data_IF_943362542984
#
_entry.id   IF_943362542984
#
_cell.length_a   1.000
_cell.length_b   1.000
_cell.length_c   1.000
_cell.angle_alpha   90.00
_cell.angle_beta   90.00
_cell.angle_gamma   90.00
#
_symmetry.space_group_name_H-M   'P 1'
#
loop_
_entity.id
_entity.type
_entity.pdbx_description
1 polymer ?
#
# COMPACT_ATOMS: atom_id res chain seq x y z
N UNK A 1 -21.77 -12.15 8.07
CA UNK A 1 -22.32 -12.29 6.80
C UNK A 1 -21.85 -13.58 6.11
N UNK A 2 -22.19 -14.13 5.26
CA UNK A 2 -21.98 -15.63 4.74
C UNK A 2 -20.74 -15.16 3.70
N UNK A 3 -19.49 -15.72 3.29
CA UNK A 3 -18.91 -15.50 1.93
C UNK A 3 -19.21 -15.94 0.38
N UNK A 4 -20.46 -16.79 1.08
CA UNK A 4 -20.58 -18.01 -0.44
C UNK A 4 -21.46 -17.11 -1.11
N UNK A 5 -22.86 -16.51 -1.43
CA UNK A 5 -23.05 -15.94 -2.41
C UNK A 5 -22.21 -15.06 -2.64
N UNK A 6 -21.27 -14.40 -2.42
CA UNK A 6 -20.50 -13.45 -3.70
C UNK A 6 -19.39 -14.03 -4.38
N UNK A 7 -19.28 -15.31 -3.68
CA UNK A 7 -18.02 -15.72 -4.79
C UNK A 7 -19.01 -16.31 -5.62
N UNK A 8 -20.47 -17.05 -5.68
CA UNK A 8 -21.62 -18.21 -6.87
C UNK A 8 -21.87 -16.82 -7.66
N UNK A 9 -21.62 -15.35 -7.57
CA UNK A 9 -22.33 -14.90 -8.19
C UNK A 9 -21.06 -14.45 -9.52
N UNK A 10 -19.46 -14.33 -8.84
CA UNK A 10 -18.34 -14.26 -9.34
C UNK A 10 -17.99 -15.04 -10.48
N UNK A 11 -18.72 -16.56 -9.96
CA UNK A 11 -18.41 -17.42 -11.38
C UNK A 11 -19.19 -17.44 -12.22
N UNK A 12 -19.94 -16.61 -12.58
CA UNK A 12 -20.75 -16.11 -13.70
C UNK A 12 -20.48 -15.44 -15.05
N UNK A 13 -19.38 -14.16 -14.77
CA UNK A 13 -19.01 -13.68 -15.67
C UNK A 13 -17.67 -13.29 -16.15
N UNK A 14 -17.97 -13.48 -17.55
CA UNK A 14 -16.72 -13.32 -18.42
C UNK A 14 -15.25 -12.67 -18.26
N UNK A 15 -15.00 -12.83 -16.67
CA UNK A 15 -13.57 -12.53 -16.07
C UNK A 15 -13.29 -13.53 -15.68
N UNK A 16 -12.50 -14.91 -15.84
CA UNK A 16 -12.70 -16.35 -15.11
C UNK A 16 -11.25 -15.93 -14.50
N UNK A 17 -11.73 -15.85 -13.09
CA UNK A 17 -10.39 -16.35 -12.16
C UNK A 17 -11.05 -17.54 -11.85
N UNK A 18 -9.31 -18.67 -12.31
CA UNK A 18 -9.35 -19.85 -12.71
C UNK A 18 -9.96 -20.03 -11.03
N UNK A 19 -10.76 -21.14 -11.06
CA UNK A 19 -11.40 -21.99 -9.23
C UNK A 19 -10.43 -22.92 -9.23
N UNK A 20 -9.39 -22.94 -8.29
CA UNK A 20 -8.71 -23.51 -7.96
C UNK A 20 -9.01 -24.84 -7.70
N UNK A 21 -9.19 -26.16 -8.27
CA UNK A 21 -9.49 -27.38 -7.90
C UNK A 21 -8.58 -27.91 -7.18
N UNK A 22 -8.83 -28.53 -6.03
CA UNK A 22 -7.20 -28.96 -4.98
C UNK A 22 -6.49 -27.57 -4.51
N UNK A 23 -6.28 -27.47 -3.18
CA UNK A 23 -5.26 -26.85 -2.70
C UNK A 23 -4.51 -27.67 -2.38
N UNK A 24 -2.97 -27.62 -2.22
CA UNK A 24 -1.76 -28.60 -2.03
C UNK A 24 -1.37 -28.24 -0.24
N UNK A 25 -1.04 -29.02 0.14
CA UNK A 25 -1.05 -29.06 1.48
C UNK A 25 -0.10 -27.73 1.81
N UNK A 26 -0.06 -27.05 2.77
CA UNK A 26 0.66 -26.67 3.27
C UNK A 26 2.38 -27.12 3.71
N UNK A 27 3.05 -26.66 2.87
CA UNK A 27 4.30 -26.46 3.03
C UNK A 27 4.63 -25.58 3.77
N UNK A 28 5.46 -24.90 4.76
CA UNK A 28 6.21 -24.06 5.49
C UNK A 28 6.86 -23.41 4.55
N UNK A 29 6.52 -22.57 3.79
CA UNK A 29 7.36 -20.98 3.43
C UNK A 29 7.09 -20.54 4.52
N UNK A 30 8.43 -19.98 5.51
CA UNK A 30 8.81 -18.71 6.16
C UNK A 30 8.18 -17.26 5.71
N UNK A 31 7.11 -17.31 5.73
CA UNK A 31 6.94 -15.96 5.46
C UNK A 31 7.55 -14.61 5.96
N UNK A 32 8.43 -14.29 5.54
CA UNK A 32 8.98 -12.96 5.82
C UNK A 32 8.38 -12.09 6.26
N UNK A 33 8.32 -12.18 8.12
CA UNK A 33 6.83 -11.27 9.31
C UNK A 33 7.62 -9.70 8.64
N UNK A 34 6.91 -9.37 8.08
CA UNK A 34 6.62 -7.78 7.77
C UNK A 34 6.51 -7.09 9.09
N UNK A 35 6.91 -5.91 9.47
CA UNK A 35 6.63 -5.27 10.75
C UNK A 35 7.07 -4.11 10.53
N UNK A 36 6.04 -3.26 10.60
CA UNK A 36 6.14 -1.23 10.77
C UNK A 36 6.83 -1.02 11.77
N UNK A 37 8.36 -0.39 11.92
CA UNK A 37 8.78 -0.37 12.93
C UNK A 37 9.14 0.86 12.70
N UNK A 38 9.98 1.19 13.75
CA UNK A 38 10.68 2.68 13.91
C UNK A 38 11.28 3.58 12.71
N UNK A 39 12.41 2.29 12.10
CA UNK A 39 12.91 2.84 10.91
C UNK A 39 12.12 2.70 9.94
N UNK A 40 12.09 4.06 8.93
CA UNK A 40 10.95 4.23 7.62
C UNK A 40 11.69 3.23 6.74
N UNK A 41 10.63 2.44 5.91
CA UNK A 41 10.84 1.34 5.18
C UNK A 41 10.59 2.65 3.91
N UNK A 42 11.55 2.09 2.96
CA UNK A 42 11.70 2.96 1.41
C UNK A 42 10.29 1.94 0.73
N UNK A 43 9.68 2.18 -0.09
CA UNK A 43 8.51 1.75 -1.01
C UNK A 43 8.45 2.31 -2.85
N UNK A 44 9.03 1.30 -2.88
CA UNK A 44 8.76 1.68 -4.78
C UNK A 44 7.76 1.29 -5.16
N UNK A 45 7.35 2.24 -5.67
CA UNK A 45 6.05 2.34 -6.64
C UNK A 45 5.99 1.46 -7.76
N UNK A 46 5.32 0.43 -8.01
CA UNK A 46 5.19 -0.07 -9.48
C UNK A 46 3.76 0.54 -10.21
N UNK A 47 3.53 1.17 -11.37
CA UNK A 47 2.23 1.62 -12.17
C UNK A 47 2.43 0.86 -13.09
N UNK A 48 2.87 -0.01 -13.78
CA UNK A 48 2.77 -0.90 -15.25
C UNK A 48 3.57 -2.03 -15.03
N UNK A 49 2.28 -2.60 -15.64
CA UNK A 49 2.55 -3.86 -16.12
C UNK A 49 4.05 -4.41 -16.47
N UNK A 50 4.55 -3.50 -17.33
CA UNK A 50 6.16 -3.70 -18.08
C UNK A 50 6.98 -3.98 -16.80
N UNK A 51 7.07 -2.59 -15.44
CA UNK A 51 7.81 -2.81 -14.66
C UNK A 51 7.77 -3.54 -13.70
N UNK A 52 6.47 -4.18 -13.22
CA UNK A 52 5.98 -5.45 -12.48
C UNK A 52 7.03 -6.56 -13.27
N UNK A 53 6.80 -7.07 -14.11
CA UNK A 53 7.52 -8.08 -14.83
C UNK A 53 8.76 -7.82 -14.89
N UNK A 54 9.82 -6.69 -14.92
CA UNK A 54 10.81 -6.48 -14.66
C UNK A 54 11.64 -6.42 -13.40
N UNK A 55 10.93 -6.20 -12.23
CA UNK A 55 10.66 -6.37 -10.66
C UNK A 55 10.60 -7.87 -10.60
N UNK A 56 10.25 -8.52 -10.96
CA UNK A 56 9.29 -10.21 -11.11
C UNK A 56 11.14 -10.75 -11.39
N UNK A 57 11.69 -10.25 -12.59
CA UNK A 57 12.89 -11.01 -13.01
C UNK A 57 14.04 -10.87 -12.72
N UNK A 58 14.16 -9.75 -12.02
CA UNK A 58 15.44 -8.73 -11.62
C UNK A 58 15.70 -8.08 -9.78
N UNK A 59 14.36 -7.96 -9.07
CA UNK A 59 14.21 -7.40 -8.41
C UNK A 59 14.66 -6.31 -8.51
N UNK A 60 13.84 -5.02 -7.76
CA UNK A 60 14.30 -3.64 -7.68
C UNK A 60 15.46 -3.32 -6.63
N UNK A 61 16.52 -2.68 -7.15
CA UNK A 61 17.33 -2.19 -6.37
C UNK A 61 16.88 -0.72 -5.09
N UNK A 62 17.06 -0.75 -4.02
CA UNK A 62 17.11 0.67 -3.49
C UNK A 62 15.47 0.78 -2.71
N UNK A 63 15.15 -0.15 -2.68
CA UNK A 63 13.91 -0.06 -1.72
C UNK A 63 13.97 -1.53 -0.94
N UNK A 64 12.95 -1.14 -0.19
CA UNK A 64 12.64 -2.24 1.20
C UNK A 64 11.74 -3.49 0.98
N UNK A 65 10.68 -2.48 0.04
CA UNK A 65 9.42 -3.21 -0.52
C UNK A 65 9.03 -2.59 -1.74
N UNK A 66 8.06 -3.54 -2.82
CA UNK A 66 7.35 -2.50 -3.43
C UNK A 66 5.95 -2.33 -3.47
N UNK A 67 5.65 -1.22 -4.12
CA UNK A 67 4.24 -1.41 -4.01
C UNK A 67 3.12 -1.36 -5.06
N UNK A 68 2.88 -2.35 -5.63
CA UNK A 68 1.95 -2.98 -6.63
C UNK A 68 0.82 -1.95 -6.98
N UNK A 69 0.68 -1.36 -7.71
CA UNK A 69 -0.46 -0.99 -8.28
C UNK A 69 -1.31 -1.44 -9.07
N UNK A 70 -1.77 -2.15 -8.96
CA UNK A 70 -2.76 -3.12 -9.75
C UNK A 70 -3.80 -2.51 -10.69
N UNK A 71 -4.08 -1.44 -10.29
CA UNK A 71 -4.91 -0.54 -11.08
C UNK A 71 -4.41 0.16 -11.97
N UNK A 72 -3.00 0.30 -11.87
CA UNK A 72 -2.20 1.06 -13.01
C UNK A 72 -1.66 0.20 -13.86
N UNK A 73 -1.61 -1.28 -13.76
CA UNK A 73 -0.91 -2.27 -14.83
C UNK A 73 -1.40 -2.46 -15.85
N UNK A 74 -2.92 -2.59 -16.00
CA UNK A 74 -3.51 -3.16 -16.70
C UNK A 74 -3.95 -4.53 -16.83
N UNK A 75 -3.32 -5.02 -15.82
CA UNK A 75 -3.34 -6.31 -15.93
C UNK A 75 -4.67 -6.94 -15.18
N UNK A 76 -5.33 -8.16 -16.51
CA UNK A 76 -6.14 -9.02 -15.70
C UNK A 76 -5.82 -10.20 -15.26
N UNK A 77 -6.51 -10.99 -15.18
CA UNK A 77 -6.89 -12.66 -14.60
C UNK A 77 -5.93 -13.13 -13.42
N UNK A 78 -5.21 -13.82 -13.42
CA UNK A 78 -4.05 -14.53 -12.21
C UNK A 78 -2.43 -14.16 -12.23
N UNK A 79 -2.36 -13.45 -13.58
CA UNK A 79 -1.14 -13.31 -13.97
C UNK A 79 -0.15 -12.52 -12.93
N UNK A 80 -0.49 -11.28 -12.62
CA UNK A 80 -0.04 -10.42 -11.49
C UNK A 80 0.21 -11.48 -10.72
N UNK A 81 -0.16 -12.02 -9.71
CA UNK A 81 -0.34 -13.06 -8.71
C UNK A 81 1.20 -13.32 -8.25
N UNK A 82 1.13 -13.92 -10.11
CA UNK A 82 2.59 -14.97 -10.42
C UNK A 82 3.60 -14.06 -10.31
N UNK A 83 3.47 -12.93 -10.46
CA UNK A 83 4.80 -12.08 -10.51
C UNK A 83 4.73 -11.14 -9.16
N UNK A 84 3.95 -11.44 -8.11
CA UNK A 84 3.77 -10.48 -7.37
C UNK A 84 4.91 -11.85 -6.30
N UNK A 85 3.86 -13.06 -6.68
CA UNK A 85 5.17 -14.38 -5.97
C UNK A 85 6.58 -14.11 -6.05
N UNK A 86 6.75 -13.98 -7.44
CA UNK A 86 8.26 -14.26 -7.69
C UNK A 86 9.03 -13.10 -7.46
N UNK A 87 8.37 -11.63 -7.02
CA UNK A 87 9.13 -10.67 -6.15
C UNK A 87 9.57 -11.33 -4.78
N UNK A 88 8.35 -11.53 -4.33
CA UNK A 88 8.78 -11.97 -2.45
C UNK A 88 9.56 -13.28 -2.75
N UNK A 89 9.72 -14.06 -3.32
CA UNK A 89 10.96 -15.07 -3.63
C UNK A 89 12.13 -14.54 -3.84
N UNK A 90 12.64 -13.54 -3.86
CA UNK A 90 13.82 -12.85 -4.46
C UNK A 90 13.98 -12.14 -2.78
N UNK A 91 13.19 -12.19 -2.15
CA UNK A 91 13.53 -11.82 -0.34
C UNK A 91 12.85 -10.34 -0.04
N UNK A 92 12.03 -9.40 -1.36
CA UNK A 92 11.77 -8.11 -0.74
C UNK A 92 9.77 -8.30 -1.20
N UNK A 93 9.27 -7.69 0.29
CA UNK A 93 7.97 -7.42 0.50
C UNK A 93 7.69 -6.69 -0.61
N UNK A 94 6.07 -7.30 -0.69
CA UNK A 94 5.29 -6.65 -1.47
C UNK A 94 3.85 -5.96 -1.39
N UNK A 95 3.33 -4.78 -1.18
CA UNK A 95 2.31 -3.93 -0.77
C UNK A 95 1.33 -4.20 -2.18
N UNK A 96 0.46 -4.70 -2.21
CA UNK A 96 -1.00 -5.11 -2.99
C UNK A 96 -1.64 -3.90 -2.50
N UNK A 97 -2.07 -2.15 -3.76
CA UNK A 97 -2.58 -1.12 -3.74
C UNK A 97 -3.51 -2.03 -4.89
N UNK A 98 -5.06 -1.67 -4.77
CA UNK A 98 -5.77 -1.23 -5.94
C UNK A 98 -6.78 -0.26 -5.88
N UNK A 99 -6.31 0.78 -5.68
CA UNK A 99 -6.66 2.52 -5.63
C UNK A 99 -7.93 2.73 -6.07
N UNK A 100 -8.93 3.07 -5.48
CA UNK A 100 -10.68 3.58 -6.06
C UNK A 100 -10.02 4.82 -6.43
N UNK A 101 -11.14 5.53 -7.85
CA UNK A 101 -10.73 6.35 -8.74
C UNK A 101 -11.22 7.37 -7.80
N UNK A 102 -12.21 7.40 -6.20
CA UNK A 102 -12.88 8.32 -5.43
C UNK A 102 -11.28 8.87 -4.54
N UNK A 103 -10.42 7.93 -4.49
CA UNK A 103 -9.19 8.24 -3.89
C UNK A 103 -7.58 8.14 -4.62
N UNK A 104 -8.06 8.85 -6.02
CA UNK A 104 -6.82 9.38 -7.30
C UNK A 104 -6.24 7.77 -7.69
N UNK A 105 -6.62 6.71 -7.64
CA UNK A 105 -6.55 5.52 -8.46
C UNK A 105 -7.61 5.80 -9.41
N UNK A 106 -7.27 4.54 -10.59
CA UNK A 106 -7.89 3.98 -11.28
C UNK A 106 -8.86 3.07 -11.75
N UNK A 107 -9.37 2.60 -9.85
CA UNK A 107 -10.36 1.31 -10.56
C UNK A 107 -11.59 1.99 -10.18
N UNK A 108 -12.75 1.77 -11.24
CA UNK A 108 -14.08 2.08 -11.50
C UNK A 108 -14.65 0.99 -11.35
N UNK A 109 -14.27 -0.32 -11.02
CA UNK A 109 -15.42 -1.06 -11.03
C UNK A 109 -16.05 -1.28 -9.86
N UNK A 110 -16.38 -2.83 -9.22
CA UNK A 110 -17.61 -2.66 -8.48
C UNK A 110 -16.64 -2.83 -7.32
N UNK A 111 -17.27 -2.48 -5.75
CA UNK A 111 -16.34 -3.23 -4.61
C UNK A 111 -16.51 -4.30 -4.37
N UNK A 112 -17.12 -4.81 -4.83
CA UNK A 112 -17.15 -6.59 -4.36
C UNK A 112 -16.65 -7.42 -5.07
N UNK A 113 -15.87 -6.42 -6.56
CA UNK A 113 -14.60 -7.07 -7.19
C UNK A 113 -13.42 -6.81 -7.06
N UNK A 114 -13.30 -5.56 -6.66
CA UNK A 114 -12.02 -5.37 -6.16
C UNK A 114 -11.33 -5.78 -4.96
N UNK A 115 -12.21 -6.00 -3.75
CA UNK A 115 -12.32 -7.00 -2.67
C UNK A 115 -11.76 -8.58 -3.09
N UNK A 116 -12.54 -9.05 -4.14
CA UNK A 116 -12.10 -10.40 -4.87
C UNK A 116 -10.62 -10.37 -4.82
N UNK A 117 -10.35 -9.77 -5.42
CA UNK A 117 -8.43 -9.26 -6.16
C UNK A 117 -8.09 -9.41 -5.34
N UNK A 118 -8.29 -8.48 -4.05
CA UNK A 118 -7.33 -8.77 -2.70
C UNK A 118 -7.46 -10.14 -2.35
N UNK A 119 -8.31 -10.59 -2.23
CA UNK A 119 -8.66 -12.35 -1.84
C UNK A 119 -7.77 -13.16 -2.14
N UNK A 120 -7.87 -13.23 -3.60
CA UNK A 120 -6.82 -13.60 -4.70
C UNK A 120 -5.65 -13.83 -4.63
N UNK A 121 -5.09 -12.42 -4.16
CA UNK A 121 -3.81 -12.08 -4.12
C UNK A 121 -2.92 -12.21 -2.70
N UNK A 122 -3.87 -12.74 -1.43
CA UNK A 122 -3.40 -12.34 -0.47
C UNK A 122 -2.52 -13.55 -0.13
N UNK A 123 -2.01 -14.96 -0.46
CA UNK A 123 -1.22 -15.74 -0.84
C UNK A 123 -0.01 -15.35 -1.53
N UNK A 124 0.30 -14.26 -1.95
CA UNK A 124 1.12 -13.47 -3.27
C UNK A 124 1.98 -12.12 -2.34
N UNK A 125 1.40 -11.94 -1.16
CA UNK A 125 2.14 -10.39 -0.87
C UNK A 125 1.93 -10.53 0.01
N UNK A 126 2.95 -9.83 1.09
CA UNK A 126 3.25 -9.29 2.59
C UNK A 126 2.25 -8.74 3.43
N UNK A 127 1.27 -7.44 2.52
CA UNK A 127 1.14 -6.56 2.89
C UNK A 127 -0.80 -5.66 1.85
N UNK A 128 -1.39 -5.60 2.16
CA UNK A 128 -2.64 -4.79 1.36
C UNK A 128 -3.11 -3.82 1.94
N UNK A 129 -3.33 -2.76 0.57
CA UNK A 129 -3.36 -1.32 0.81
C UNK A 129 -5.00 -0.71 0.24
N UNK A 130 -6.01 -0.41 1.37
CA UNK A 130 -6.87 -0.39 0.84
C UNK A 130 -7.55 1.07 1.65
N UNK A 131 -8.15 1.69 1.29
CA UNK A 131 -8.83 3.06 1.58
C UNK A 131 -9.82 2.69 3.18
N UNK A 132 -9.58 3.68 4.32
CA UNK A 132 -10.30 4.01 5.17
C UNK A 132 -11.75 3.90 5.06
N UNK A 133 -12.06 4.84 3.65
CA UNK A 133 -13.93 4.91 3.43
C UNK A 133 -14.14 3.65 2.71
N UNK A 134 -13.46 3.03 2.02
CA UNK A 134 -13.92 1.36 1.85
C UNK A 134 -15.00 0.20 2.80
N UNK A 135 -16.27 0.15 2.50
CA UNK A 135 -16.91 -0.38 3.18
C UNK A 135 -16.49 -2.10 3.41
N UNK A 136 -15.36 -2.35 2.37
CA UNK A 136 -14.67 -3.93 2.90
C UNK A 136 -13.49 -3.93 3.16
N UNK A 137 -13.04 -2.69 4.04
CA UNK A 137 -11.59 -2.64 4.68
C UNK A 137 -11.62 -4.10 5.70
N UNK A 138 -12.44 -3.72 6.70
CA UNK A 138 -12.91 -4.55 8.01
C UNK A 138 -12.73 -6.01 7.44
N UNK A 139 -13.24 -6.57 6.44
CA UNK A 139 -13.34 -7.87 6.32
C UNK A 139 -12.00 -8.17 5.67
N UNK A 140 -11.50 -7.38 4.73
CA UNK A 140 -10.07 -7.83 3.92
C UNK A 140 -9.01 -7.92 5.68
N UNK A 141 -9.29 -6.56 6.16
CA UNK A 141 -7.96 -7.12 7.12
C UNK A 141 -8.79 -8.49 7.68
N UNK A 142 -9.59 -8.87 8.51
CA UNK A 142 -9.82 -10.22 9.09
C UNK A 142 -9.64 -11.44 8.32
N UNK A 143 -9.60 -11.26 6.82
CA UNK A 143 -9.13 -12.45 6.04
C UNK A 143 -7.79 -12.34 5.60
N UNK A 144 -7.13 -11.12 5.65
CA UNK A 144 -6.18 -10.91 5.81
C UNK A 144 -5.07 -11.69 6.61
N UNK A 145 -5.43 -11.04 8.53
CA UNK A 145 -4.58 -11.33 9.25
C UNK A 145 -4.56 -12.61 9.74
N UNK A 146 -5.77 -13.86 9.29
CA UNK A 146 -6.00 -15.19 9.43
C UNK A 146 -4.87 -15.80 8.80
N UNK A 147 -3.69 -14.92 7.53
CA UNK A 147 -3.13 -15.32 6.27
C UNK A 147 -2.05 -14.65 6.55
N UNK A 148 -1.68 -14.14 7.67
CA UNK A 148 -0.86 -13.21 8.36
C UNK A 148 0.17 -12.15 7.25
N UNK A 149 -0.86 -11.57 6.89
CA UNK A 149 -0.94 -10.75 5.66
C UNK A 149 -1.22 -8.84 6.43
N UNK A 150 -0.18 -8.08 6.31
CA UNK A 150 -0.48 -7.06 7.02
C UNK A 150 -1.25 -6.15 6.22
N UNK A 151 -2.28 -4.69 7.28
CA UNK A 151 -3.06 -4.57 6.60
C UNK A 151 -3.07 -2.46 6.66
N UNK A 152 -2.23 -1.98 5.54
CA UNK A 152 -2.94 -0.38 5.68
C UNK A 152 -3.93 0.30 5.09
N UNK A 153 -4.55 1.09 6.55
CA UNK A 153 -5.19 1.63 5.84
C UNK A 153 -5.49 2.95 5.68
N UNK A 154 -5.91 3.45 4.00
CA UNK A 154 -5.45 4.44 3.68
C UNK A 154 -6.53 5.50 3.29
N UNK A 155 -5.92 6.87 3.55
CA UNK A 155 -6.57 8.24 3.42
C UNK A 155 -5.96 9.28 2.12
N UNK A 156 -6.68 9.74 1.64
CA UNK A 156 -6.01 10.20 0.44
C UNK A 156 -7.13 11.70 0.35
N UNK A 157 -6.34 12.71 0.81
CA UNK A 157 -7.35 14.07 0.51
C UNK A 157 -6.53 15.07 -0.63
N UNK A 158 -7.41 15.04 -1.68
CA UNK A 158 -6.35 16.00 -3.15
C UNK A 158 -6.96 17.53 -2.82
N UNK A 159 -7.94 17.63 -1.56
CA UNK A 159 -8.58 19.31 -2.12
C UNK A 159 -7.49 19.95 -0.70
N UNK A 160 -6.88 19.38 0.18
CA UNK A 160 -5.89 20.02 1.23
C UNK A 160 -5.53 19.21 2.51
N UNK A 161 -4.95 20.13 3.12
CA UNK A 161 -5.08 19.21 4.62
C UNK A 161 -6.02 19.55 5.62
N UNK A 162 -6.57 18.12 5.70
CA UNK A 162 -7.75 18.10 6.69
C UNK A 162 -7.29 18.73 8.24
N UNK A 163 -8.28 19.36 9.27
CA UNK A 163 -8.02 20.11 10.24
C UNK A 163 -7.25 18.53 11.71
N UNK A 164 -6.73 19.37 12.61
CA UNK A 164 -6.10 17.81 13.32
C UNK A 164 -7.20 17.32 13.77
N UNK A 165 -8.66 17.28 14.31
CA UNK A 165 -9.39 16.79 14.59
C UNK A 165 -10.09 15.42 13.59
N UNK A 166 -10.35 16.18 12.56
CA UNK A 166 -10.25 15.05 11.26
C UNK A 166 -9.03 14.20 11.35
N UNK A 167 -7.75 14.65 11.14
CA UNK A 167 -7.00 13.67 10.73
C UNK A 167 -6.92 12.72 12.06
N UNK A 168 -7.04 13.15 13.45
CA UNK A 168 -7.09 12.01 14.35
C UNK A 168 -8.57 10.82 14.43
N UNK A 169 -9.75 11.46 14.09
CA UNK A 169 -10.57 10.60 13.59
C UNK A 169 -10.23 9.42 12.25
N UNK A 170 -9.89 10.42 11.57
CA UNK A 170 -9.60 8.98 10.40
C UNK A 170 -8.14 7.92 10.68
N UNK A 171 -7.42 8.26 11.57
CA UNK A 171 -6.68 7.51 12.16
C UNK A 171 -7.35 6.67 13.27
N UNK A 172 -8.19 6.63 13.89
CA UNK A 172 -9.07 6.00 15.00
C UNK A 172 -9.71 4.81 14.00
N UNK A 173 -10.42 5.41 12.75
CA UNK A 173 -11.05 4.60 12.08
C UNK A 173 -10.41 3.59 11.45
N UNK A 174 -9.21 3.60 11.00
CA UNK A 174 -8.49 2.90 10.26
C UNK A 174 -7.90 2.04 11.32
N UNK A 175 -7.65 2.40 12.33
CA UNK A 175 -7.72 1.40 13.70
C UNK A 175 -8.46 0.50 13.88
N UNK A 176 -9.52 1.14 13.96
CA UNK A 176 -10.87 0.07 14.24
C UNK A 176 -11.18 -0.80 13.19
N UNK A 177 -11.07 -0.60 12.27
CA UNK A 177 -11.37 -1.40 11.43
C UNK A 177 -10.54 -2.75 10.70
N UNK A 178 -9.16 -2.71 11.58
CA UNK A 178 -8.30 -3.80 11.40
C UNK A 178 -6.86 -3.13 10.74
N UNK A 179 -6.42 -2.19 10.41
CA UNK A 179 -5.64 -1.48 9.96
C UNK A 179 -4.07 -1.94 11.00
N UNK A 180 -3.42 -2.37 10.43
CA UNK A 180 -1.71 -2.68 11.21
C UNK A 180 -1.24 -1.51 10.74
N UNK A 181 -1.36 -0.69 10.54
CA UNK A 181 -0.87 0.65 9.73
C UNK A 181 -1.61 1.78 9.29
N UNK A 182 -2.29 2.96 9.73
CA UNK A 182 -2.73 3.53 9.08
C UNK A 182 -1.68 5.06 8.18
N UNK A 183 -2.62 4.95 6.67
CA UNK A 183 -1.88 5.88 6.03
C UNK A 183 -2.44 6.77 5.38
N UNK A 184 -1.80 8.24 5.46
CA UNK A 184 -2.40 9.47 5.64
C UNK A 184 -1.77 10.44 4.31
N UNK A 185 -2.68 10.36 3.52
CA UNK A 185 -1.81 11.42 1.87
C UNK A 185 -2.58 12.32 2.07
N UNK A 186 -2.16 13.90 1.96
CA UNK A 186 -3.10 15.43 1.90
C UNK A 186 -1.95 16.00 0.89
N UNK A 187 -3.03 17.10 0.37
CA UNK A 187 -2.71 17.52 -0.03
C UNK A 187 -1.94 19.58 0.44
N UNK A 188 -0.57 19.64 -0.30
CA UNK A 188 -0.22 20.86 0.92
C UNK A 188 0.05 22.11 0.31
N UNK A 189 -0.81 22.91 0.49
CA UNK A 189 -1.04 24.57 0.38
C UNK A 189 -0.07 25.48 0.58
N UNK A 190 -0.02 25.34 2.10
CA UNK A 190 0.59 26.24 3.14
C UNK A 190 1.58 25.50 3.75
N UNK A 191 2.39 26.26 4.83
CA UNK A 191 2.99 26.01 6.06
C UNK A 191 2.39 25.44 6.85
N UNK A 192 1.11 25.64 7.45
CA UNK A 192 0.25 25.45 8.39
C UNK A 192 -0.65 23.86 7.48
N UNK A 193 -0.75 23.37 6.55
CA UNK A 193 -0.68 22.28 5.80
C UNK A 193 0.53 20.98 6.43
N UNK A 194 1.43 21.98 6.34
CA UNK A 194 2.99 21.23 6.12
C UNK A 194 2.51 20.24 8.00
N UNK A 195 2.54 21.67 9.24
CA UNK A 195 2.78 21.65 10.37
C UNK A 195 1.96 20.44 10.49
N UNK A 196 0.32 20.52 10.40
CA UNK A 196 -0.18 19.69 10.28
C UNK A 196 -0.24 18.42 10.38
N UNK A 197 0.48 18.23 9.04
CA UNK A 197 0.92 16.83 9.25
C UNK A 197 2.13 15.93 10.03
N UNK A 198 3.09 17.20 10.23
CA UNK A 198 4.21 17.12 11.06
C UNK A 198 3.93 16.31 12.34
N UNK A 199 2.99 17.04 12.92
CA UNK A 199 2.17 16.60 14.54
C UNK A 199 2.10 14.97 14.68
N UNK A 200 1.58 14.59 13.40
CA UNK A 200 0.88 13.39 13.13
C UNK A 200 1.64 12.06 13.70
N UNK A 201 2.86 11.92 13.00
CA UNK A 201 3.66 10.71 13.61
C UNK A 201 3.70 10.77 15.03
N UNK A 202 4.03 11.79 15.83
CA UNK A 202 4.32 11.99 17.43
C UNK A 202 3.30 11.78 17.78
N UNK A 203 2.00 11.77 17.30
CA UNK A 203 0.53 11.84 18.17
C UNK A 203 0.05 10.10 17.85
N UNK A 204 0.44 9.47 16.91
CA UNK A 204 -0.01 8.50 16.54
C UNK A 204 0.02 7.35 17.43
N UNK A 205 -1.22 6.36 17.68
CA UNK A 205 -1.76 5.43 18.53
C UNK A 205 -1.05 4.48 18.37
N UNK A 206 -0.14 3.75 16.93
CA UNK A 206 0.76 3.04 16.56
C UNK A 206 1.32 3.62 15.24
N UNK A 207 2.13 2.29 14.10
CA UNK A 207 2.22 2.59 12.67
C UNK A 207 1.49 3.77 12.00
N UNK A 208 2.26 4.61 11.48
CA UNK A 208 1.76 5.66 10.48
C UNK A 208 2.13 5.98 9.64
N UNK A 209 2.31 5.86 8.38
CA UNK A 209 2.88 6.70 7.54
C UNK A 209 2.17 8.49 6.52
N UNK A 210 2.53 8.94 7.06
CA UNK A 210 2.34 9.99 6.03
C UNK A 210 2.78 10.46 4.97
N UNK A 211 2.39 11.45 4.45
CA UNK A 211 2.55 12.11 3.25
C UNK A 211 2.39 13.28 2.54
N UNK A 212 2.88 14.41 2.32
CA UNK A 212 2.34 15.46 1.46
C UNK A 212 2.30 15.11 0.22
N UNK A 213 1.30 15.73 -0.15
CA UNK A 213 1.33 16.12 -1.99
C UNK A 213 1.47 17.14 -2.50
N UNK A 214 1.67 17.36 -3.99
CA UNK A 214 1.53 18.69 -4.62
C UNK A 214 2.94 18.77 -4.22
N UNK A 215 3.30 20.22 -4.61
CA UNK A 215 4.75 20.85 -5.41
C UNK A 215 4.92 21.25 -4.23
N UNK A 216 4.40 21.79 -2.77
CA UNK A 216 5.14 21.98 -1.32
C UNK A 216 4.93 20.63 -0.76
N UNK A 217 4.56 19.64 -1.13
CA UNK A 217 4.16 18.45 -0.72
C UNK A 217 6.11 17.31 -0.45
N UNK A 218 6.66 18.11 -1.50
CA UNK A 218 7.87 17.66 -1.58
C UNK A 218 8.76 16.65 -0.83
N UNK A 219 9.28 18.08 -0.12
CA UNK A 219 10.16 17.30 1.40
C UNK A 219 9.55 16.65 2.55
N UNK A 220 8.60 16.40 2.37
CA UNK A 220 7.61 15.61 3.26
C UNK A 220 7.93 13.86 3.53
N UNK A 221 8.65 13.84 1.89
CA UNK A 221 9.20 12.81 1.19
C UNK A 221 10.50 11.76 2.27
N UNK A 222 11.67 12.93 2.67
CA UNK A 222 12.52 12.68 3.86
C UNK A 222 11.86 13.39 5.42
N UNK A 223 11.43 14.72 5.11
CA UNK A 223 11.29 14.97 6.62
C UNK A 223 10.19 14.23 7.72
N UNK A 224 9.30 13.79 7.31
CA UNK A 224 7.99 13.13 7.57
C UNK A 224 8.81 11.83 7.98
N UNK A 225 9.49 10.81 7.20
CA UNK A 225 10.46 9.47 7.67
C UNK A 225 11.26 10.03 8.93
N UNK A 226 11.89 11.28 8.78
CA UNK A 226 12.76 11.65 9.87
C UNK A 226 11.67 12.00 11.55
N UNK A 227 10.72 12.15 11.27
CA UNK A 227 9.67 12.46 12.30
C UNK A 227 8.75 11.18 12.69
N UNK A 228 8.76 10.16 12.28
CA UNK A 228 8.69 9.14 12.86
C UNK A 228 7.24 8.27 11.61
N UNK A 229 7.47 8.98 10.30
CA UNK A 229 6.67 8.09 8.96
C UNK A 229 7.19 6.93 9.17
N UNK A 230 6.39 5.84 8.62
CA UNK A 230 7.13 4.30 8.95
C UNK A 230 6.89 3.86 7.43
N UNK A 231 6.76 5.13 6.48
CA UNK A 231 7.43 4.58 4.86
C UNK A 231 7.45 6.00 4.08
N UNK A 232 8.40 5.96 3.27
CA UNK A 232 8.97 6.85 2.13
C UNK A 232 8.65 5.79 1.36
N UNK A 233 8.20 7.01 0.21
CA UNK A 233 7.65 6.76 -1.13
C UNK A 233 8.36 6.95 -2.28
N UNK A 234 9.06 6.02 -3.10
CA UNK A 234 9.60 6.76 -3.91
C UNK A 234 9.68 5.88 -5.01
N UNK A 235 10.13 6.64 -5.89
CA UNK A 235 9.88 6.10 -7.91
C UNK A 235 11.21 5.09 -8.19
N UNK A 236 10.74 3.48 -8.68
CA UNK A 236 11.60 3.01 -9.47
C UNK A 236 11.64 3.41 -10.94
N UNK A 237 13.09 4.41 -10.68
CA UNK A 237 13.36 4.89 -12.36
C UNK A 237 12.79 6.22 -12.28
N UNK A 238 11.88 6.30 -13.75
CA UNK A 238 11.74 7.92 -14.01
C UNK A 238 10.29 7.97 -13.13
N UNK A 239 10.95 9.14 -12.29
CA UNK A 239 9.23 9.30 -11.41
C UNK A 239 7.79 9.65 -12.14
N UNK A 240 6.83 9.58 -11.54
CA UNK A 240 5.82 9.00 -12.30
C UNK A 240 4.92 10.33 -11.53
N UNK A 241 5.16 11.29 -10.67
CA UNK A 241 4.59 12.75 -10.12
C UNK A 241 5.60 13.55 -9.94
N UNK A 242 5.64 14.71 -10.25
CA UNK A 242 6.36 15.91 -9.67
C UNK A 242 6.16 15.78 -8.47
N UNK A 243 8.20 16.35 -8.24
CA UNK A 243 8.48 16.20 -6.66
C UNK A 243 8.79 14.76 -6.43
N UNK A 244 8.54 13.49 -7.14
CA UNK A 244 8.71 12.55 -6.56
C UNK A 244 10.20 12.32 -6.92
N UNK A 245 10.69 11.63 -5.34
CA UNK A 245 12.21 10.99 -5.08
C UNK A 245 12.15 9.92 -5.86
N UNK A 246 13.64 9.40 -6.45
CA UNK A 246 13.76 8.62 -6.19
C UNK A 246 14.27 7.29 -5.38
N UNK A 247 14.00 6.46 -5.40
CA UNK A 247 14.06 5.19 -3.86
C UNK A 247 15.86 5.57 -3.65
N UNK A 248 16.41 5.62 -4.60
CA UNK A 248 17.91 5.34 -4.28
C UNK A 248 18.01 7.19 -3.27
N UNK A 249 17.92 8.26 -3.95
CA UNK A 249 18.06 9.37 -3.47
C UNK A 249 17.15 9.65 -1.98
N UNK A 250 16.10 8.80 -1.92
CA UNK A 250 15.41 8.76 -0.70
C UNK A 250 16.06 7.72 0.41
N UNK A 251 17.52 6.87 -0.27
CA UNK A 251 17.82 5.82 1.06
C UNK A 251 19.10 6.59 1.26
N UNK A 252 19.68 7.69 -0.21
CA UNK A 252 20.84 8.14 0.10
C UNK A 252 20.72 9.05 1.80
N UNK A 253 19.39 10.55 1.39
CA UNK A 253 18.74 10.94 2.44
C UNK A 253 18.48 10.47 3.90
N UNK A 254 17.97 9.86 3.69
CA UNK A 254 17.26 8.79 5.33
C UNK A 254 18.61 8.87 5.91
N UNK A 255 19.69 7.91 5.26
CA UNK A 255 20.87 7.59 5.47
C UNK A 255 22.07 8.82 6.17
N UNK A 256 21.68 9.93 5.37
CA UNK A 256 22.53 11.13 5.54
C UNK A 256 22.01 11.98 6.81
N UNK A 257 20.92 11.83 7.49
CA UNK A 257 20.06 12.37 8.65
C UNK A 257 19.95 11.32 9.53
N UNK A 258 20.63 10.10 9.71
CA UNK A 258 20.30 8.88 10.80
C UNK A 258 19.25 8.57 11.11
N UNK A 259 18.78 8.52 9.83
CA UNK A 259 17.01 7.76 10.07
C UNK A 259 16.72 6.52 9.77
N UNK A 260 17.84 6.07 8.94
CA UNK A 260 18.37 4.79 8.40
C UNK A 260 19.75 4.49 8.18
N UNK A 261 20.18 3.00 8.70
CA UNK A 261 21.54 2.59 8.59
C UNK A 261 21.71 2.27 7.44
#
# INVERSE_FOLDING_TARGET
MSIGPILEEMANRRCAIPFFRSAPRFGEMGGMKMRFGKEPLIVGCIGSAARLRRCAKKGPADCDMVEVRLDLTGLCGGKWIALCSAIQKQGLPVLLTIRSHREGGEWRGREAERLALYLAGLKSVSAVDMEIGSGALELLAQVAHKRGVKVVGSFHDFSGTPDRARLAAVEARGRALGADMVKIAAMVKDSRDMARLFALPAQAQGPICVLGMGDRGGISRVALPCAGSCLAYGALGKATAPGQWSCRDLARELARWGVRK
#
